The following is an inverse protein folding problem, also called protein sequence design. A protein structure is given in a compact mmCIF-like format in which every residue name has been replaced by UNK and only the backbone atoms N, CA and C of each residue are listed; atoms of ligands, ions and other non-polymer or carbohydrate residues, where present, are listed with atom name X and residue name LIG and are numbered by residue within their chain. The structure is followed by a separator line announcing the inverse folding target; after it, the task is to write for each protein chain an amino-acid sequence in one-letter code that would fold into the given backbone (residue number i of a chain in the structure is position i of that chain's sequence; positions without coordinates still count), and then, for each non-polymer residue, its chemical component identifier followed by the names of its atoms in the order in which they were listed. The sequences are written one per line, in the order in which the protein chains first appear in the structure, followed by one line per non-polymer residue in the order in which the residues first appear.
data_IF_267078770355
#
_entry.id   IF_267078770355
#
_cell.length_a   1.000
_cell.length_b   1.000
_cell.length_c   1.000
_cell.angle_alpha   90.00
_cell.angle_beta   90.00
_cell.angle_gamma   90.00
#
_symmetry.space_group_name_H-M   'P 1'
#
loop_
_entity.id
_entity.type
_entity.pdbx_description
1 polymer ?
#
# COMPACT_ATOMS: atom_id res chain seq x y z
N UNK A 1 -5.52 11.81 -16.93
CA UNK A 1 -4.36 11.98 -16.50
C UNK A 1 -4.57 11.73 -15.13
N UNK A 2 -3.22 11.40 -14.95
CA UNK A 2 -2.62 10.76 -13.28
C UNK A 2 -1.55 11.85 -12.90
N UNK A 3 -2.28 12.24 -11.39
CA UNK A 3 -1.76 13.17 -10.33
C UNK A 3 -1.64 12.52 -9.18
N UNK A 4 -0.31 12.85 -9.11
CA UNK A 4 -0.03 11.87 -7.52
C UNK A 4 1.36 12.74 -6.36
N UNK A 5 0.98 12.95 -5.67
CA UNK A 5 1.39 14.14 -4.26
C UNK A 5 1.12 13.17 -3.28
N UNK A 6 2.91 12.33 -3.09
CA UNK A 6 3.00 11.52 -1.57
C UNK A 6 4.57 11.40 -1.71
N UNK A 7 4.80 10.17 -1.12
CA UNK A 7 5.93 9.85 -0.65
C UNK A 7 5.70 8.13 -1.36
N UNK A 8 6.88 7.11 -1.36
CA UNK A 8 7.13 6.31 -1.42
C UNK A 8 8.11 5.65 -0.81
N UNK A 9 7.89 4.58 0.54
CA UNK A 9 8.46 4.13 1.68
C UNK A 9 8.28 2.52 0.99
N UNK A 10 9.24 1.50 1.74
CA UNK A 10 9.78 0.22 1.59
C UNK A 10 8.94 -0.15 3.00
N UNK A 11 8.02 -1.38 2.98
CA UNK A 11 7.44 -2.04 3.64
C UNK A 11 8.11 -3.18 3.58
N UNK A 12 7.98 -3.98 4.83
CA UNK A 12 7.87 -5.49 4.87
C UNK A 12 7.04 -6.31 4.61
N UNK A 13 6.86 -6.69 3.98
CA UNK A 13 5.45 -7.42 3.23
C UNK A 13 5.28 -9.01 3.35
N UNK A 14 6.67 -9.62 3.65
CA UNK A 14 6.71 -10.97 3.51
C UNK A 14 8.33 -11.66 4.38
N UNK A 15 8.14 -12.36 5.81
CA UNK A 15 8.96 -12.63 6.35
C UNK A 15 8.89 -14.03 6.49
N UNK A 16 9.89 -14.98 6.10
CA UNK A 16 9.90 -16.44 5.69
C UNK A 16 11.41 -16.54 6.89
N UNK A 17 10.97 -18.04 7.53
CA UNK A 17 12.18 -18.54 8.37
C UNK A 17 12.82 -20.15 8.11
N UNK A 18 13.94 -20.40 7.50
CA UNK A 18 14.09 -21.81 7.59
C UNK A 18 14.94 -22.33 8.54
N UNK A 19 14.30 -23.26 9.46
CA UNK A 19 15.24 -24.20 9.97
C UNK A 19 16.21 -25.20 9.66
N UNK A 20 17.04 -25.00 10.10
CA UNK A 20 18.35 -25.58 9.42
C UNK A 20 18.14 -27.21 10.14
N UNK A 21 18.40 -28.55 9.66
CA UNK A 21 18.46 -29.57 10.20
C UNK A 21 19.66 -29.97 10.80
N UNK A 22 20.07 -30.00 12.20
CA UNK A 22 21.15 -30.43 12.87
C UNK A 22 21.22 -29.87 14.21
N UNK A 23 21.97 -30.16 14.84
CA UNK A 23 22.14 -29.53 16.67
C UNK A 23 22.39 -28.06 16.96
N UNK A 24 22.61 -27.68 16.00
CA UNK A 24 23.21 -26.22 15.72
C UNK A 24 22.29 -25.20 14.97
N UNK A 25 20.93 -25.62 14.77
CA UNK A 25 20.10 -24.81 13.70
C UNK A 25 19.76 -23.54 14.01
N UNK A 26 20.49 -22.65 13.16
CA UNK A 26 20.61 -21.06 13.80
C UNK A 26 19.30 -20.32 12.31
N UNK A 27 18.15 -20.06 13.32
CA UNK A 27 17.01 -19.39 12.31
C UNK A 27 17.32 -18.40 11.50
N UNK A 28 17.55 -18.18 10.09
CA UNK A 28 17.90 -16.92 9.39
C UNK A 28 16.38 -16.40 9.03
N UNK A 29 16.19 -15.30 9.42
CA UNK A 29 14.79 -15.04 8.45
C UNK A 29 15.15 -14.13 7.20
N UNK A 30 14.62 -15.01 6.52
CA UNK A 30 14.45 -13.51 5.29
C UNK A 30 13.13 -12.96 5.08
N UNK A 31 13.12 -11.42 4.59
CA UNK A 31 12.85 -10.91 4.58
C UNK A 31 12.03 -10.07 3.22
N UNK A 32 11.27 -9.44 2.86
CA UNK A 32 10.63 -9.36 1.42
C UNK A 32 10.19 -7.74 1.92
N UNK A 33 11.06 -6.82 1.17
CA UNK A 33 10.49 -5.99 1.36
C UNK A 33 9.61 -5.51 -0.25
N UNK A 34 8.89 -4.44 0.06
CA UNK A 34 7.99 -3.89 -1.05
C UNK A 34 7.65 -2.44 -1.26
N UNK A 35 7.51 -1.63 -2.38
CA UNK A 35 7.75 -0.72 -2.34
C UNK A 35 6.13 0.01 -1.84
N UNK A 36 5.23 1.15 -1.62
CA UNK A 36 4.31 1.69 -1.42
C UNK A 36 4.36 2.59 -1.62
N UNK A 37 3.46 3.34 -2.15
CA UNK A 37 3.05 4.71 -2.27
C UNK A 37 2.03 5.21 -0.85
N UNK A 38 2.23 6.29 -0.07
CA UNK A 38 1.86 6.79 0.47
C UNK A 38 0.97 8.35 0.09
N UNK A 39 -0.14 8.43 -0.22
CA UNK A 39 -0.23 10.35 -0.39
C UNK A 39 -1.72 10.12 -1.03
N UNK A 40 -1.83 11.42 -2.29
CA UNK A 40 -3.32 11.41 -2.68
C UNK A 40 -3.22 10.82 -4.51
N UNK A 41 -3.84 10.60 -4.59
CA UNK A 41 -3.74 10.42 -6.16
C UNK A 41 -5.28 10.85 -6.91
N UNK A 42 -4.93 11.45 -7.87
CA UNK A 42 -6.41 11.75 -8.70
C UNK A 42 -6.02 11.53 -10.58
N UNK A 43 -6.98 11.04 -10.73
CA UNK A 43 -7.30 10.67 -12.09
C UNK A 43 -8.45 11.23 -12.99
N UNK A 44 -8.05 12.04 -13.84
CA UNK A 44 -8.60 12.81 -14.68
C UNK A 44 -9.19 12.48 -15.95
N UNK A 45 -10.13 12.18 -16.82
CA UNK A 45 -10.64 11.99 -18.01
C UNK A 45 -11.52 12.86 -18.79
N UNK A 46 -10.95 14.31 -19.13
CA UNK A 46 -12.13 15.27 -19.92
C UNK A 46 -12.39 14.77 -21.39
N UNK A 47 -13.70 15.19 -20.87
CA UNK A 47 -14.46 15.06 -22.68
C UNK A 47 -14.78 16.61 -22.74
N UNK A 48 -15.07 17.00 -24.13
CA UNK A 48 -15.71 18.17 -24.76
C UNK A 48 -16.47 18.15 -25.55
N UNK A 49 -17.76 18.45 -25.17
CA UNK A 49 -18.34 18.32 -26.15
C UNK A 49 -18.78 19.44 -27.23
N UNK A 50 -20.25 19.41 -28.11
CA UNK A 50 -20.01 20.21 -29.39
C UNK A 50 -20.54 21.34 -29.04
N UNK A 51 -20.81 21.70 -27.80
CA UNK A 51 -21.23 23.26 -27.46
C UNK A 51 -19.56 23.82 -26.96
N UNK A 52 -18.87 23.24 -26.61
CA UNK A 52 -17.24 23.29 -25.76
C UNK A 52 -17.59 23.16 -24.84
N UNK A 53 -18.37 22.76 -23.98
CA UNK A 53 -18.72 22.77 -22.52
C UNK A 53 -17.74 21.51 -22.25
N UNK A 54 -16.74 21.38 -21.34
CA UNK A 54 -15.86 20.08 -20.82
C UNK A 54 -16.72 19.29 -19.71
N UNK A 55 -16.73 18.01 -19.38
CA UNK A 55 -16.84 17.22 -18.87
C UNK A 55 -16.12 16.36 -17.96
N UNK A 56 -15.64 16.59 -16.66
CA UNK A 56 -14.58 16.06 -16.24
C UNK A 56 -15.09 14.98 -15.46
N UNK A 57 -14.18 13.62 -15.84
CA UNK A 57 -14.40 12.43 -14.90
C UNK A 57 -13.55 12.35 -13.78
N UNK A 58 -13.54 12.78 -12.43
CA UNK A 58 -12.45 12.39 -11.54
C UNK A 58 -12.34 11.38 -10.46
N UNK A 59 -11.55 11.08 -10.17
CA UNK A 59 -11.25 9.91 -9.08
C UNK A 59 -10.01 9.83 -8.88
N UNK A 60 -10.42 10.34 -7.40
CA UNK A 60 -9.39 10.71 -6.02
C UNK A 60 -9.23 9.59 -5.05
N UNK A 61 -7.97 9.20 -5.02
CA UNK A 61 -8.05 8.76 -3.94
C UNK A 61 -6.77 8.87 -2.83
N UNK A 62 -6.93 8.33 -1.74
CA UNK A 62 -5.63 9.07 -0.51
C UNK A 62 -5.31 7.50 -0.38
N UNK A 63 -4.53 7.18 0.11
CA UNK A 63 -3.96 5.79 0.27
C UNK A 63 -2.64 6.19 1.47
N UNK A 64 -2.93 5.77 3.18
CA UNK A 64 -1.92 5.68 3.89
C UNK A 64 -1.50 4.74 4.24
N UNK A 65 -0.22 4.41 4.38
CA UNK A 65 0.15 3.05 4.31
C UNK A 65 1.29 3.44 6.09
N UNK A 66 0.76 2.86 6.70
CA UNK A 66 1.80 2.98 7.89
C UNK A 66 2.44 0.95 7.97
N UNK A 67 3.41 1.18 9.50
CA UNK A 67 3.61 -0.26 9.77
C UNK A 67 2.85 -1.01 10.73
N UNK A 68 2.42 -1.65 10.63
CA UNK A 68 1.65 -2.44 11.89
C UNK A 68 2.30 -3.77 12.87
N UNK A 69 2.95 -3.42 13.86
CA UNK A 69 3.42 -5.02 14.17
C UNK A 69 2.19 -5.76 14.91
N UNK A 70 2.28 -7.07 13.91
CA UNK A 70 1.40 -8.10 14.28
C UNK A 70 1.82 -9.24 15.37
N UNK A 71 1.20 -9.45 16.20
CA UNK A 71 2.06 -10.03 17.56
C UNK A 71 0.94 -11.86 17.23
N UNK A 72 1.89 -12.65 16.50
CA UNK A 72 1.63 -14.30 16.28
C UNK A 72 1.97 -15.11 17.99
N UNK A 73 0.96 -15.73 18.52
CA UNK A 73 0.92 -16.47 19.60
C UNK A 73 1.27 -17.79 18.58
N UNK A 74 2.68 -18.58 18.99
CA UNK A 74 2.68 -20.02 18.37
C UNK A 74 3.39 -20.77 19.55
N UNK A 75 2.72 -21.51 20.42
CA UNK A 75 2.57 -22.51 21.98
C UNK A 75 3.01 -21.54 22.71
N UNK A 76 4.41 -21.64 23.14
CA UNK A 76 4.56 -20.79 24.19
C UNK A 76 5.88 -19.32 23.93
N UNK A 77 5.98 -18.82 22.38
CA UNK A 77 6.86 -18.46 21.75
C UNK A 77 5.98 -17.68 21.23
N UNK A 78 5.95 -15.71 21.37
CA UNK A 78 5.23 -14.41 20.63
C UNK A 78 6.39 -14.16 19.30
N UNK A 79 5.75 -14.34 18.59
CA UNK A 79 6.28 -13.51 17.30
C UNK A 79 5.71 -12.34 17.08
N UNK A 80 6.61 -11.22 16.91
CA UNK A 80 5.85 -9.62 16.61
C UNK A 80 6.16 -9.50 15.09
N UNK A 81 5.78 -9.19 13.88
CA UNK A 81 6.07 -9.17 12.74
C UNK A 81 5.62 -7.47 12.47
N UNK A 82 6.19 -6.82 12.05
CA UNK A 82 6.24 -5.21 11.76
C UNK A 82 6.18 -5.32 10.22
N UNK A 83 4.75 -5.50 10.06
CA UNK A 83 4.12 -5.67 8.24
C UNK A 83 3.32 -4.47 7.81
N UNK A 84 3.25 -3.99 6.89
CA UNK A 84 2.85 -3.09 5.86
C UNK A 84 0.89 -3.14 6.48
N UNK A 85 0.62 -1.92 6.72
CA UNK A 85 -0.94 -1.67 6.86
C UNK A 85 -1.37 -0.58 5.44
N UNK A 86 -2.44 -1.07 4.51
CA UNK A 86 -2.48 0.25 3.97
C UNK A 86 -3.84 0.72 4.15
N UNK A 87 -4.45 1.74 4.08
CA UNK A 87 -5.65 2.22 4.20
C UNK A 87 -5.94 3.13 2.92
N UNK A 88 -6.95 2.85 2.60
CA UNK A 88 -7.38 3.49 0.96
C UNK A 88 -8.71 4.13 1.06
N UNK A 89 -9.07 5.32 0.58
CA UNK A 89 -10.34 6.44 0.00
C UNK A 89 -10.24 6.47 -0.66
N UNK A 90 -11.32 6.14 -1.90
CA UNK A 90 -11.70 6.48 -3.04
C UNK A 90 -13.36 7.66 -3.06
N UNK A 91 -13.17 7.96 -4.14
CA UNK A 91 -14.04 8.76 -4.18
C UNK A 91 -14.31 8.96 -5.97
N UNK A 92 -15.93 9.11 -6.79
CA UNK A 92 -15.87 9.40 -8.06
C UNK A 92 -16.81 10.46 -7.86
N UNK A 93 -16.08 11.56 -9.20
CA UNK A 93 -17.15 12.73 -9.02
C UNK A 93 -16.98 12.54 -10.81
N UNK A 94 -18.32 13.63 -10.97
CA UNK A 94 -18.63 14.19 -12.68
C UNK A 94 -18.91 15.41 -12.45
N UNK A 95 -18.09 16.39 -13.07
CA UNK A 95 -17.69 18.14 -13.49
C UNK A 95 -18.25 18.48 -14.65
N UNK A 96 -19.04 19.59 -14.57
CA UNK A 96 -19.24 20.11 -15.75
C UNK A 96 -18.96 21.20 -15.84
N UNK A 97 -18.19 22.44 -16.83
CA UNK A 97 -17.54 23.20 -16.70
C UNK A 97 -17.75 24.13 -17.86
#
# INVERSE_FOLDING_TARGET
AVIKVGTDEYYVTDVTGVVGNGENSNVAPDVQLTPFFSGISLDVTPQIDDQGNVLLHVHPAVIEVAEQNKQIDYGNTKIILPLARSTIRESDSVIRA
#
